data_IF_288072234592
#
_entry.id   IF_288072234592
#
_cell.length_a   1.000
_cell.length_b   1.000
_cell.length_c   1.000
_cell.angle_alpha   90.00
_cell.angle_beta   90.00
_cell.angle_gamma   90.00
#
_symmetry.space_group_name_H-M   'P 1'
#
loop_
_entity.id
_entity.type
_entity.pdbx_description
1 polymer ?
#
# COMPACT_ATOMS: atom_id res chain seq x y z
N UNK A 1 12.27 -5.36 3.97
CA UNK A 1 11.32 -5.06 3.55
C UNK A 1 9.99 -4.77 4.41
N UNK A 2 9.00 -4.02 3.69
CA UNK A 2 8.14 -3.71 4.57
C UNK A 2 6.63 -4.09 4.54
N UNK A 3 5.74 -4.61 4.79
CA UNK A 3 4.48 -5.39 4.50
C UNK A 3 3.67 -4.52 5.05
N UNK A 4 2.43 -4.12 3.98
CA UNK A 4 1.33 -3.26 4.76
C UNK A 4 -0.10 -3.88 4.52
N UNK A 5 -0.60 -4.50 5.94
CA UNK A 5 -2.04 -5.35 5.42
C UNK A 5 -2.63 -4.68 6.86
N UNK A 6 -4.24 -5.33 6.85
CA UNK A 6 -4.64 -4.42 7.80
C UNK A 6 -4.23 -5.60 9.04
N UNK A 7 -3.40 -6.75 9.02
CA UNK A 7 -3.01 -8.00 10.03
C UNK A 7 -3.91 -9.04 10.27
N UNK A 8 -5.22 -8.73 9.63
CA UNK A 8 -6.15 -9.91 9.75
C UNK A 8 -5.75 -11.69 9.92
N UNK A 9 -4.95 -11.80 9.11
CA UNK A 9 -4.38 -12.94 8.63
C UNK A 9 -2.72 -12.91 8.86
N UNK A 10 -2.22 -13.66 9.90
CA UNK A 10 -0.49 -13.24 10.01
C UNK A 10 0.33 -14.29 8.62
N UNK A 11 1.70 -14.04 8.37
CA UNK A 11 2.48 -14.55 7.57
C UNK A 11 3.37 -15.25 8.04
N UNK A 12 3.90 -16.06 7.62
CA UNK A 12 5.31 -17.02 8.19
C UNK A 12 6.51 -16.61 8.19
N UNK A 13 6.94 -15.00 7.35
CA UNK A 13 7.88 -14.75 7.28
C UNK A 13 8.81 -14.06 8.42
N UNK A 14 8.36 -14.44 9.75
CA UNK A 14 8.94 -14.08 10.84
C UNK A 14 9.90 -12.80 11.51
N UNK A 15 10.41 -12.38 11.64
CA UNK A 15 11.07 -10.79 12.21
C UNK A 15 11.87 -10.47 11.01
N UNK A 16 11.82 -11.10 9.83
CA UNK A 16 12.25 -10.48 8.16
C UNK A 16 12.08 -9.25 7.70
N UNK A 17 10.70 -9.17 8.27
CA UNK A 17 9.98 -8.66 7.42
C UNK A 17 9.50 -7.49 8.73
N UNK A 18 9.45 -5.89 8.14
CA UNK A 18 8.80 -4.77 9.56
C UNK A 18 7.25 -5.26 8.80
N UNK A 19 6.10 -4.88 9.83
CA UNK A 19 4.55 -5.26 9.84
C UNK A 19 3.90 -3.85 10.05
N UNK A 20 3.62 -3.49 9.01
CA UNK A 20 3.17 -1.68 9.43
C UNK A 20 1.01 -2.74 9.80
N UNK A 21 0.49 -2.42 10.47
CA UNK A 21 -0.92 -2.66 10.23
C UNK A 21 -1.83 -1.34 10.65
N UNK A 22 -2.27 -1.27 8.98
CA UNK A 22 -3.24 -0.03 8.71
C UNK A 22 -4.22 -0.20 7.36
N UNK A 23 -4.95 0.01 7.49
CA UNK A 23 -6.46 -0.16 6.47
C UNK A 23 -6.03 1.13 5.67
N UNK A 24 -5.80 0.96 4.44
CA UNK A 24 -5.54 1.31 3.56
C UNK A 24 -6.58 2.90 3.05
N UNK A 25 -7.74 2.28 3.01
CA UNK A 25 -8.89 2.99 3.07
C UNK A 25 -9.20 4.69 3.95
N UNK A 26 -8.19 4.00 5.26
CA UNK A 26 -8.22 5.20 6.25
C UNK A 26 -7.09 6.14 5.36
N UNK A 27 -7.30 7.43 5.26
CA UNK A 27 -6.73 8.54 4.71
C UNK A 27 -5.33 8.66 5.85
N UNK A 28 -6.31 9.12 7.40
CA UNK A 28 -5.08 9.69 8.08
C UNK A 28 -4.78 8.46 8.67
N UNK A 29 -4.76 7.68 8.83
CA UNK A 29 -3.63 5.93 9.38
C UNK A 29 -3.01 6.00 8.22
N UNK A 30 -2.85 6.46 6.67
CA UNK A 30 -2.16 6.17 6.30
C UNK A 30 -0.86 7.29 5.65
N UNK A 31 -1.38 8.63 6.18
CA UNK A 31 -0.56 9.86 5.89
C UNK A 31 0.02 9.49 7.33
N UNK A 32 -0.78 9.43 8.67
CA UNK A 32 0.41 9.24 10.01
C UNK A 32 1.61 7.74 9.74
N UNK A 33 1.57 6.72 9.13
CA UNK A 33 2.30 5.64 8.75
C UNK A 33 3.33 6.34 7.82
N UNK A 34 2.87 7.36 6.95
CA UNK A 34 4.12 6.74 5.67
C UNK A 34 4.20 8.15 5.23
N UNK A 35 3.48 9.38 5.55
CA UNK A 35 4.13 10.79 5.38
C UNK A 35 5.65 11.13 5.68
N UNK A 36 6.03 10.11 6.29
CA UNK A 36 7.46 10.64 7.07
C UNK A 36 8.19 9.87 6.81
N UNK A 37 7.78 8.47 5.83
CA UNK A 37 8.60 7.40 5.94
C UNK A 37 9.06 7.41 3.84
N UNK A 38 10.40 7.17 3.79
CA UNK A 38 10.99 7.47 2.49
C UNK A 38 10.77 5.97 2.03
N UNK A 39 10.67 5.29 0.69
CA UNK A 39 10.60 4.44 0.01
C UNK A 39 11.48 4.48 -1.46
N UNK A 40 12.38 3.42 -1.80
CA UNK A 40 13.20 3.45 -3.07
C UNK A 40 11.77 2.91 -4.21
N UNK A 41 10.95 1.79 -3.99
CA UNK A 41 9.43 0.97 -4.62
C UNK A 41 8.66 0.83 -3.49
N UNK A 42 7.58 1.08 -4.14
CA UNK A 42 6.17 0.83 -3.14
C UNK A 42 5.59 -0.43 -4.66
N UNK A 43 4.98 -1.40 -4.12
CA UNK A 43 3.85 -2.56 -4.90
C UNK A 43 3.09 -2.39 -4.25
N UNK A 44 1.74 -2.26 -5.14
CA UNK A 44 0.16 -2.16 -4.65
C UNK A 44 -0.40 -3.03 -5.46
N UNK A 45 -0.77 -4.07 -4.43
CA UNK A 45 -1.10 -5.13 -5.30
C UNK A 45 -3.23 -4.65 -5.34
N UNK A 46 -3.93 -3.62 -4.23
CA UNK A 46 -5.02 -3.66 -4.56
C UNK A 46 -5.44 -1.76 -4.71
N UNK A 47 -6.15 -1.74 -6.21
CA UNK A 47 -6.56 -0.15 -6.24
C UNK A 47 -8.07 -0.66 -7.01
N UNK A 48 -8.64 -0.79 -6.56
CA UNK A 48 -10.27 -0.54 -6.75
C UNK A 48 -10.92 0.45 -7.15
N UNK A 49 -10.51 1.38 -6.72
CA UNK A 49 -11.36 2.51 -6.84
C UNK A 49 -10.68 3.74 -6.92
N UNK A 50 -10.50 4.98 -7.27
CA UNK A 50 -10.77 5.85 -7.42
C UNK A 50 -9.26 7.21 -6.07
N UNK A 51 -10.56 6.91 -5.19
CA UNK A 51 -10.29 7.05 -3.79
C UNK A 51 -9.31 6.56 -3.28
N UNK A 52 -9.15 5.42 -3.41
CA UNK A 52 -7.72 4.54 -2.84
C UNK A 52 -6.51 4.79 -3.54
N UNK A 53 -6.77 5.06 -5.05
CA UNK A 53 -5.29 6.13 -6.11
C UNK A 53 -5.01 6.99 -5.33
N UNK A 54 -5.78 7.77 -4.51
CA UNK A 54 -6.12 9.11 -4.09
C UNK A 54 -5.06 9.07 -2.72
N UNK A 55 -5.55 8.49 -2.05
CA UNK A 55 -4.72 8.29 -0.87
C UNK A 55 -3.19 7.91 -0.51
N UNK A 56 -3.17 6.73 -1.90
CA UNK A 56 -1.57 6.29 -1.73
C UNK A 56 -1.13 7.50 -2.66
N UNK A 57 -1.19 8.04 -3.45
CA UNK A 57 -0.78 9.64 -4.25
C UNK A 57 -0.55 10.20 -2.85
N UNK A 58 -1.05 10.97 -1.91
CA UNK A 58 -0.86 11.43 -1.18
C UNK A 58 0.03 11.64 0.08
N UNK A 59 -0.18 9.71 -0.01
CA UNK A 59 0.69 9.23 1.57
C UNK A 59 2.12 9.08 0.95
N UNK A 60 2.46 8.72 -0.26
CA UNK A 60 3.92 8.30 -1.37
C UNK A 60 4.32 8.87 -1.70
N UNK A 61 3.65 10.32 -2.48
CA UNK A 61 3.76 10.92 -3.60
C UNK A 61 5.34 11.29 -3.95
N UNK A 62 5.10 12.04 -2.29
CA UNK A 62 6.41 12.94 -2.30
C UNK A 62 7.86 12.20 -1.53
N UNK A 63 7.51 10.66 -1.02
CA UNK A 63 8.24 9.70 -0.53
C UNK A 63 9.12 8.68 -1.25
N UNK A 64 8.07 8.73 -2.32
CA UNK A 64 8.28 7.48 -2.94
C UNK A 64 9.54 7.46 -4.53
N UNK A 65 10.28 6.58 -5.03
CA UNK A 65 11.02 6.68 -6.37
C UNK A 65 10.34 6.18 -7.17
N UNK A 66 9.58 5.19 -7.05
CA UNK A 66 9.01 4.11 -8.02
C UNK A 66 7.59 3.63 -7.21
N UNK A 67 6.31 3.67 -7.72
CA UNK A 67 5.14 3.14 -6.90
C UNK A 67 4.50 2.06 -8.19
N UNK A 68 4.84 0.93 -8.56
CA UNK A 68 4.21 -0.18 -9.28
C UNK A 68 2.96 -0.47 -8.48
N UNK A 69 1.65 -0.17 -9.30
CA UNK A 69 0.17 -0.63 -9.08
C UNK A 69 0.23 -2.29 -9.98
N UNK A 70 -0.01 -3.22 -9.23
CA UNK A 70 -0.36 -4.48 -10.36
C UNK A 70 -1.94 -4.42 -10.28
N UNK A 71 -2.35 -4.38 -11.31
CA UNK A 71 -3.74 -4.52 -11.76
C UNK A 71 -3.86 -6.27 -12.21
N UNK A 72 -4.98 -6.17 -12.19
CA UNK A 72 -5.44 -7.98 -12.76
C UNK A 72 -6.09 -7.03 -14.48
N UNK A 73 -5.92 -7.33 -15.47
CA UNK A 73 -7.29 -7.70 -16.35
C UNK A 73 -8.57 -8.37 -15.35
N UNK A 74 -9.51 -7.51 -15.16
CA UNK A 74 -10.73 -7.94 -15.00
C UNK A 74 -11.36 -8.33 -16.12
N UNK A 75 -11.48 -9.57 -16.46
CA UNK A 75 -12.05 -10.39 -17.11
C UNK A 75 -13.48 -10.00 -17.43
N UNK A 76 -13.50 -8.43 -17.91
CA UNK A 76 -15.06 -8.07 -17.84
C UNK A 76 -15.04 -8.98 -19.63
N UNK A 77 -16.50 -10.31 -19.53
CA UNK A 77 -17.06 -10.50 -20.15
C UNK A 77 -17.88 -9.72 -21.06
N UNK A 78 -17.40 -9.35 -22.74
CA UNK A 78 -18.05 -8.34 -23.24
C UNK A 78 -19.16 -8.89 -22.92
#
# INVERSE_FOLDING_TARGET
MTIVTRGQTPDDFGDAVNRIKVDRTNQDAMMEAFGNCYYDVVYNQNCFNPQDAKIAVESFGDHVKRYILTSSMAVYNS
#
